data_IF_649867375274
#
_entry.id   IF_649867375274
#
_cell.length_a   1.000
_cell.length_b   1.000
_cell.length_c   1.000
_cell.angle_alpha   90.00
_cell.angle_beta   90.00
_cell.angle_gamma   90.00
#
_symmetry.space_group_name_H-M   'P 1'
#
loop_
_entity.id
_entity.type
_entity.pdbx_description
1 polymer ?
#
# COMPACT_ATOMS: atom_id res chain seq x y z
N UNK A 1 22.82 -6.19 -35.96
CA UNK A 1 21.86 -5.99 -34.69
C UNK A 1 21.16 -4.92 -34.90
N UNK A 2 20.24 -4.94 -34.49
CA UNK A 2 18.48 -3.98 -35.03
C UNK A 2 18.86 -2.57 -34.61
N UNK A 3 17.88 -1.66 -35.06
CA UNK A 3 18.19 -0.16 -34.52
C UNK A 3 17.80 -0.02 -33.30
N UNK A 4 16.82 -0.95 -32.14
CA UNK A 4 16.62 -0.72 -31.52
C UNK A 4 17.04 -1.57 -30.67
N UNK A 5 18.04 -2.75 -30.94
CA UNK A 5 19.14 -3.32 -29.80
C UNK A 5 19.92 -2.32 -30.03
N UNK A 6 20.70 -1.49 -31.04
CA UNK A 6 21.42 -0.50 -30.91
C UNK A 6 21.74 0.15 -29.43
N UNK A 7 20.46 1.34 -29.85
CA UNK A 7 19.95 2.16 -28.76
C UNK A 7 19.90 1.93 -27.28
N UNK A 8 19.41 0.16 -27.17
CA UNK A 8 19.55 -0.20 -25.87
C UNK A 8 21.00 -0.44 -25.55
N UNK A 9 21.83 -1.18 -26.17
CA UNK A 9 23.05 -1.81 -26.25
C UNK A 9 23.82 -0.46 -25.70
N UNK A 10 23.83 1.46 -26.12
CA UNK A 10 24.42 2.20 -26.29
C UNK A 10 23.92 2.62 -24.69
N UNK A 11 22.23 2.53 -24.35
CA UNK A 11 21.92 3.11 -23.12
C UNK A 11 22.70 2.24 -21.87
N UNK A 12 23.06 0.93 -22.17
CA UNK A 12 23.28 -0.24 -21.40
C UNK A 12 25.20 0.40 -21.30
N UNK A 13 25.77 0.67 -22.16
CA UNK A 13 26.92 1.07 -21.89
C UNK A 13 27.56 2.53 -21.22
N UNK A 14 26.43 3.10 -21.22
CA UNK A 14 25.91 4.57 -20.87
C UNK A 14 26.16 4.97 -18.91
N UNK A 15 24.90 3.47 -18.65
CA UNK A 15 24.71 3.09 -17.34
C UNK A 15 26.19 2.23 -16.89
N UNK A 16 26.41 1.60 -17.44
CA UNK A 16 27.10 0.85 -17.15
C UNK A 16 28.44 1.40 -16.69
N UNK A 17 28.94 2.75 -17.38
CA UNK A 17 29.75 3.82 -16.74
C UNK A 17 29.53 4.83 -16.27
N UNK A 18 28.31 5.26 -15.71
CA UNK A 18 27.74 6.46 -15.20
C UNK A 18 26.87 5.84 -14.23
N UNK A 19 26.52 4.27 -13.95
CA UNK A 19 26.08 4.23 -13.08
C UNK A 19 25.73 4.24 -11.30
N UNK A 20 24.90 4.60 -10.55
CA UNK A 20 25.48 5.68 -8.91
C UNK A 20 25.76 4.55 -8.34
N UNK A 21 25.21 3.54 -8.59
CA UNK A 21 26.22 1.89 -7.82
C UNK A 21 26.90 1.17 -8.44
N UNK A 22 27.43 0.00 -7.89
CA UNK A 22 28.31 -0.53 -8.38
C UNK A 22 27.43 -1.81 -9.01
N UNK A 23 26.29 -2.47 -8.41
CA UNK A 23 24.95 -2.83 -8.90
C UNK A 23 24.29 -3.13 -10.16
N UNK A 24 24.31 -1.43 -9.89
CA UNK A 24 23.49 -1.12 -11.30
C UNK A 24 24.86 -1.09 -12.52
N UNK A 25 25.87 -0.56 -12.27
CA UNK A 25 26.74 -0.83 -13.65
C UNK A 25 27.23 -2.16 -13.88
N UNK A 26 27.48 -3.12 -13.19
CA UNK A 26 27.81 -4.58 -13.26
C UNK A 26 26.04 -5.06 -14.28
N UNK A 27 24.91 -5.16 -13.93
CA UNK A 27 23.72 -5.23 -13.94
C UNK A 27 23.35 -4.47 -15.47
N UNK A 28 23.89 -3.10 -15.86
CA UNK A 28 23.82 -2.62 -16.95
C UNK A 28 25.29 -3.29 -17.90
N UNK A 29 26.36 -3.86 -17.50
CA UNK A 29 27.24 -4.74 -18.77
C UNK A 29 26.91 -5.76 -18.80
N UNK A 30 26.10 -6.88 -18.02
CA UNK A 30 25.44 -8.30 -18.15
C UNK A 30 24.57 -7.99 -18.89
N UNK A 31 23.62 -6.47 -19.50
CA UNK A 31 22.32 -6.70 -19.99
C UNK A 31 22.97 -6.20 -21.19
N UNK A 32 23.99 -5.14 -21.72
CA UNK A 32 24.51 -4.69 -22.91
C UNK A 32 25.29 -6.55 -23.45
N UNK A 33 25.91 -7.23 -22.97
CA UNK A 33 26.50 -8.31 -23.32
C UNK A 33 25.11 -9.42 -23.99
N UNK A 34 24.29 -9.46 -23.23
CA UNK A 34 23.13 -10.27 -23.45
C UNK A 34 22.48 -9.45 -24.75
N UNK A 35 22.43 -8.27 -24.72
CA UNK A 35 22.05 -7.95 -26.07
C UNK A 35 23.28 -7.92 -27.12
N UNK A 36 24.21 -8.24 -27.50
CA UNK A 36 25.19 -8.40 -28.55
C UNK A 36 25.08 -9.58 -28.87
N UNK A 37 25.23 -10.59 -27.94
CA UNK A 37 24.94 -11.59 -27.97
C UNK A 37 23.65 -12.12 -29.05
N UNK A 38 22.32 -11.69 -28.69
CA UNK A 38 21.20 -11.63 -28.96
C UNK A 38 20.77 -11.31 -30.79
N UNK A 39 22.17 -10.37 -30.83
CA UNK A 39 22.78 -9.98 -32.11
C UNK A 39 23.75 -10.79 -32.58
N UNK A 40 23.81 -11.75 -32.16
CA UNK A 40 25.18 -12.88 -33.04
C UNK A 40 26.44 -12.24 -32.78
N UNK A 41 26.95 -10.84 -32.17
CA UNK A 41 28.27 -10.63 -31.92
C UNK A 41 28.42 -10.43 -30.31
N UNK A 42 29.84 -10.75 -30.51
CA UNK A 42 30.86 -10.05 -28.86
C UNK A 42 30.90 -8.90 -28.42
N UNK A 43 30.37 -8.73 -27.34
CA UNK A 43 30.89 -7.43 -26.60
C UNK A 43 31.02 -6.19 -27.59
N UNK A 44 32.95 -6.91 -27.75
CA UNK A 44 33.78 -6.02 -28.30
C UNK A 44 33.43 -5.85 -29.48
N UNK A 45 32.72 -6.39 -30.69
CA UNK A 45 32.16 -6.15 -32.01
C UNK A 45 31.30 -5.09 -32.03
N UNK A 46 30.28 -5.60 -30.52
CA UNK A 46 29.43 -4.77 -30.53
C UNK A 46 29.66 -3.30 -30.12
N UNK A 47 30.41 -3.09 -29.54
CA UNK A 47 31.25 -1.99 -28.98
C UNK A 47 31.31 -1.33 -30.42
N UNK A 48 32.22 -1.53 -30.97
CA UNK A 48 33.52 -1.60 -32.09
C UNK A 48 32.65 -0.54 -33.80
N UNK A 49 31.53 -1.87 -33.90
CA UNK A 49 29.73 -1.47 -34.56
C UNK A 49 29.18 0.15 -34.30
N UNK A 50 29.54 -0.04 -33.08
CA UNK A 50 28.78 1.67 -32.79
C UNK A 50 30.14 2.74 -32.25
N UNK A 51 30.55 2.40 -32.45
CA UNK A 51 31.92 3.54 -32.32
C UNK A 51 32.17 4.11 -34.58
N UNK A 52 31.99 2.92 -35.05
CA UNK A 52 31.94 3.31 -36.30
C UNK A 52 30.99 4.17 -36.68
N UNK A 53 29.53 3.67 -36.54
CA UNK A 53 28.44 4.05 -37.00
C UNK A 53 28.05 5.48 -36.27
N UNK A 54 28.83 6.06 -35.00
CA UNK A 54 28.91 7.31 -34.26
C UNK A 54 29.42 8.34 -35.00
N UNK A 55 31.00 8.11 -35.70
CA UNK A 55 31.49 8.89 -36.31
C UNK A 55 30.97 9.28 -37.91
N UNK A 56 29.82 8.70 -38.33
CA UNK A 56 28.93 9.25 -38.86
C UNK A 56 27.89 9.89 -38.67
N UNK A 57 27.20 10.07 -37.91
CA UNK A 57 26.62 10.78 -36.80
C UNK A 57 27.12 11.73 -36.30
N UNK A 58 28.42 12.24 -35.94
CA UNK A 58 29.24 13.64 -35.62
C UNK A 58 28.99 14.54 -36.52
N UNK A 59 28.32 14.19 -38.04
CA UNK A 59 28.23 15.22 -38.93
C UNK A 59 26.49 15.86 -38.57
N UNK A 60 25.82 15.68 -38.15
CA UNK A 60 24.84 16.21 -38.07
C UNK A 60 24.85 17.24 -36.79
N UNK A 61 24.96 18.41 -37.41
CA UNK A 61 24.87 19.85 -36.93
C UNK A 61 23.97 19.72 -35.21
N UNK A 62 24.44 19.92 -34.20
CA UNK A 62 24.08 20.18 -32.92
C UNK A 62 22.91 21.38 -33.09
N UNK A 63 21.47 20.97 -33.37
CA UNK A 63 20.54 21.84 -33.02
C UNK A 63 20.66 22.11 -31.32
N UNK A 64 20.50 23.38 -31.16
CA UNK A 64 20.51 24.64 -29.91
C UNK A 64 19.41 22.92 -29.32
N UNK A 65 19.86 23.19 -27.43
CA UNK A 65 19.05 22.01 -26.61
C UNK A 65 17.69 23.00 -26.64
N UNK A 66 16.36 22.29 -26.69
CA UNK A 66 15.34 23.14 -26.58
C UNK A 66 15.08 24.05 -25.06
N UNK A 67 14.70 25.29 -25.00
CA UNK A 67 14.99 26.33 -24.01
C UNK A 67 14.14 25.15 -22.03
N UNK A 68 14.76 25.03 -21.55
CA UNK A 68 14.62 24.47 -20.02
C UNK A 68 13.64 25.41 -19.49
N UNK A 69 12.15 24.22 -19.76
CA UNK A 69 11.29 25.12 -19.20
C UNK A 69 11.39 25.04 -17.25
N UNK A 70 11.04 26.38 -16.37
CA UNK A 70 11.63 26.64 -15.36
C UNK A 70 10.59 25.61 -14.35
N UNK A 71 11.59 24.91 -13.84
CA UNK A 71 10.74 23.90 -12.71
C UNK A 71 9.58 24.65 -12.10
N UNK A 72 8.47 23.94 -11.74
CA UNK A 72 7.15 24.47 -11.10
C UNK A 72 7.68 25.35 -9.40
N UNK A 73 8.66 24.88 -8.90
CA UNK A 73 8.95 25.26 -7.76
C UNK A 73 9.80 26.86 -8.06
N UNK A 74 9.97 27.11 -8.79
CA UNK A 74 10.82 28.64 -9.76
C UNK A 74 9.97 29.58 -10.02
N UNK A 75 8.47 29.41 -10.40
CA UNK A 75 7.31 30.56 -9.99
C UNK A 75 7.02 30.78 -8.98
N UNK A 76 6.98 32.07 -8.81
CA UNK A 76 6.10 33.03 -7.84
C UNK A 76 5.31 31.86 -6.94
N UNK A 77 5.16 31.72 -6.33
CA UNK A 77 3.07 31.25 -5.70
C UNK A 77 2.53 32.09 -5.86
N UNK A 78 1.16 31.98 -6.34
CA UNK A 78 0.58 32.96 -6.06
C UNK A 78 -0.20 33.20 -4.80
N UNK A 79 -0.47 34.62 -4.63
CA UNK A 79 -0.97 34.96 -2.82
C UNK A 79 -1.91 34.12 -2.43
N UNK A 80 -1.12 33.49 -0.95
CA UNK A 80 -2.79 32.94 -0.82
C UNK A 80 -3.68 33.75 0.29
N UNK A 81 -4.66 33.40 -0.22
CA UNK A 81 -5.40 34.49 0.41
C UNK A 81 -6.43 33.64 1.99
N UNK A 82 -5.65 34.78 2.76
CA UNK A 82 -5.99 34.29 4.40
C UNK A 82 -7.29 33.84 4.59
N UNK A 83 -7.52 32.45 5.83
CA UNK A 83 -8.88 32.16 6.25
C UNK A 83 -9.47 33.51 6.91
N UNK A 84 -10.92 33.67 6.90
CA UNK A 84 -11.16 34.52 7.39
C UNK A 84 -11.75 34.04 9.17
N UNK A 85 -11.98 34.77 9.88
CA UNK A 85 -12.27 34.74 11.60
C UNK A 85 -13.59 33.84 11.13
N UNK A 86 -14.42 34.34 10.27
CA UNK A 86 -16.29 33.57 10.21
C UNK A 86 -15.91 32.41 9.90
N UNK A 87 -15.16 32.28 8.51
CA UNK A 87 -14.82 30.95 7.73
C UNK A 87 -14.14 30.10 9.11
N UNK A 88 -13.26 30.17 10.04
CA UNK A 88 -12.79 29.17 10.96
C UNK A 88 -14.05 29.06 12.29
N UNK A 89 -14.44 30.36 12.53
CA UNK A 89 -15.91 29.62 13.45
C UNK A 89 -16.84 28.72 12.46
N UNK A 90 -17.18 29.07 11.26
CA UNK A 90 -18.10 28.11 10.77
C UNK A 90 -17.88 26.26 10.49
N UNK A 91 -16.30 26.56 10.62
CA UNK A 91 -15.64 25.14 10.16
C UNK A 91 -15.47 24.71 11.72
N UNK A 92 -15.15 25.15 12.60
CA UNK A 92 -15.27 24.59 14.53
C UNK A 92 -16.58 23.96 14.57
N UNK A 93 -17.55 24.76 13.52
CA UNK A 93 -18.87 24.53 14.34
C UNK A 93 -19.44 23.46 13.66
N UNK A 94 -18.98 22.93 12.67
CA UNK A 94 -19.42 22.02 12.12
C UNK A 94 -18.66 20.65 12.84
N UNK A 95 -17.41 20.65 13.01
CA UNK A 95 -16.39 19.66 13.40
C UNK A 95 -16.94 19.44 15.03
N UNK A 96 -17.91 20.51 15.81
CA UNK A 96 -18.31 20.20 16.88
C UNK A 96 -19.74 19.57 16.89
N UNK A 97 -20.55 19.69 15.88
CA UNK A 97 -21.61 19.16 15.52
C UNK A 97 -21.41 17.59 15.20
N UNK A 98 -20.63 17.91 13.99
CA UNK A 98 -19.73 16.34 13.91
C UNK A 98 -19.17 15.37 15.00
N UNK A 99 -18.82 15.68 15.77
CA UNK A 99 -17.93 15.18 17.38
C UNK A 99 -19.20 14.97 18.45
N UNK A 100 -20.19 15.69 18.44
CA UNK A 100 -21.48 15.24 19.32
C UNK A 100 -22.58 14.57 18.38
N UNK A 101 -22.38 14.30 17.02
CA UNK A 101 -23.51 13.07 16.96
C UNK A 101 -22.65 12.11 16.61
N UNK A 102 -21.61 12.06 16.16
CA UNK A 102 -20.48 10.40 16.81
C UNK A 102 -20.33 10.44 18.17
N UNK A 103 -20.34 10.79 19.07
CA UNK A 103 -20.22 10.50 20.66
C UNK A 103 -21.68 10.08 21.17
N UNK A 104 -22.49 10.55 20.37
CA UNK A 104 -24.16 10.42 20.79
C UNK A 104 -24.63 8.59 19.83
N UNK A 105 -24.11 8.85 19.26
CA UNK A 105 -24.23 7.38 18.12
C UNK A 105 -23.14 5.99 18.88
N UNK A 106 -21.79 6.37 19.17
CA UNK A 106 -20.89 5.89 20.35
C UNK A 106 -21.43 5.09 21.49
N UNK A 107 -22.25 6.33 22.10
CA UNK A 107 -23.17 5.97 23.28
C UNK A 107 -24.17 4.96 23.17
N UNK A 108 -25.17 5.25 22.26
CA UNK A 108 -25.85 4.22 22.01
C UNK A 108 -25.49 2.82 21.84
N UNK A 109 -24.00 2.40 20.54
CA UNK A 109 -23.97 1.21 20.60
C UNK A 109 -23.62 1.23 21.90
N UNK A 110 -22.38 1.69 22.93
CA UNK A 110 -22.34 0.94 23.75
C UNK A 110 -23.02 0.24 25.13
N UNK A 111 -24.36 1.23 24.94
CA UNK A 111 -26.01 0.89 25.63
C UNK A 111 -26.10 -0.35 24.99
N UNK A 112 -26.61 -0.45 23.96
CA UNK A 112 -26.91 -1.74 23.18
C UNK A 112 -26.61 -3.45 23.52
N UNK A 113 -24.86 -2.72 23.31
CA UNK A 113 -23.93 -4.22 23.46
C UNK A 113 -23.86 -4.39 24.92
N UNK A 114 -24.09 -3.56 25.51
CA UNK A 114 -24.04 -3.86 27.18
C UNK A 114 -25.81 -4.42 27.63
N UNK A 115 -26.68 -4.17 26.79
CA UNK A 115 -27.99 -4.65 26.89
C UNK A 115 -28.11 -6.49 26.18
N UNK A 116 -27.27 -6.52 25.25
CA UNK A 116 -26.97 -7.90 24.74
C UNK A 116 -26.23 -8.50 25.88
N UNK A 117 -24.69 -8.01 26.39
CA UNK A 117 -24.73 -8.90 27.24
C UNK A 117 -25.09 -9.16 28.18
N UNK A 118 -26.08 -8.49 29.03
CA UNK A 118 -26.95 -8.78 30.01
C UNK A 118 -27.77 -9.67 29.69
N UNK A 119 -28.46 -9.41 28.57
CA UNK A 119 -29.58 -10.79 28.01
C UNK A 119 -28.39 -12.11 27.99
N UNK A 120 -27.65 -12.42 26.98
CA UNK A 120 -26.81 -13.20 27.35
C UNK A 120 -26.26 -13.61 28.78
N UNK A 121 -25.90 -12.97 29.93
CA UNK A 121 -25.78 -13.56 31.03
C UNK A 121 -26.76 -13.88 31.93
N UNK A 122 -28.07 -13.24 31.32
CA UNK A 122 -29.78 -13.91 31.88
C UNK A 122 -30.17 -15.02 31.34
N UNK A 123 -29.98 -15.23 30.34
CA UNK A 123 -30.15 -17.04 29.69
C UNK A 123 -29.67 -17.95 30.29
N UNK A 124 -27.90 -17.45 30.32
CA UNK A 124 -27.04 -18.60 30.72
C UNK A 124 -27.75 -18.94 32.23
N UNK A 125 -27.75 -17.56 33.16
CA UNK A 125 -28.28 -17.89 34.28
C UNK A 125 -29.70 -19.28 34.88
N UNK A 126 -30.52 -18.47 33.57
CA UNK A 126 -31.93 -19.22 33.48
C UNK A 126 -31.75 -20.78 33.37
N UNK A 127 -30.65 -20.74 32.29
CA UNK A 127 -30.31 -22.35 31.91
C UNK A 127 -29.61 -23.54 33.24
N UNK A 128 -28.81 -22.62 33.86
CA UNK A 128 -28.15 -22.97 35.34
C UNK A 128 -29.23 -23.29 36.46
N UNK A 129 -30.07 -22.34 36.28
CA UNK A 129 -31.34 -22.45 37.33
C UNK A 129 -32.43 -23.81 36.93
N UNK A 130 -32.48 -23.93 35.69
CA UNK A 130 -33.46 -25.24 35.18
C UNK A 130 -32.80 -26.15 36.15
N UNK A 131 -31.45 -26.44 35.12
CA UNK A 131 -30.05 -27.63 35.95
C UNK A 131 -30.24 -27.71 37.31
N UNK A 132 -30.59 -26.74 38.19
CA UNK A 132 -29.90 -26.50 39.57
C UNK A 132 -31.51 -27.24 40.25
N UNK A 133 -32.66 -26.85 39.46
CA UNK A 133 -33.63 -27.44 40.09
C UNK A 133 -34.36 -28.82 39.48
N UNK A 134 -33.47 -29.20 38.71
CA UNK A 134 -33.31 -30.28 38.13
C UNK A 134 -32.52 -31.54 38.93
N UNK A 135 -31.52 -31.05 39.39
CA UNK A 135 -30.36 -32.06 40.17
C UNK A 135 -30.99 -31.66 41.83
N UNK A 136 -31.97 -31.16 42.12
CA UNK A 136 -32.24 -30.70 43.49
C UNK A 136 -33.63 -31.83 43.63
N UNK A 137 -34.21 -31.89 42.09
CA UNK A 137 -35.36 -33.13 42.31
C UNK A 137 -35.13 -34.35 42.58
N UNK A 138 -33.36 -34.98 41.76
CA UNK A 138 -33.26 -36.02 41.87
C UNK A 138 -32.49 -36.74 42.85
N UNK A 139 -32.08 -35.31 43.99
CA UNK A 139 -31.56 -35.88 45.10
C UNK A 139 -33.04 -36.11 45.97
N UNK A 140 -33.57 -35.34 46.07
CA UNK A 140 -35.14 -35.22 46.86
C UNK A 140 -35.69 -36.41 46.74
N UNK A 141 -36.04 -36.93 45.40
CA UNK A 141 -36.65 -38.47 44.47
C UNK A 141 -35.84 -39.24 44.25
N UNK A 142 -34.45 -39.96 45.24
CA UNK A 142 -33.80 -40.79 44.54
C UNK A 142 -34.82 -42.05 43.98
N UNK A 143 -34.29 -42.70 43.08
CA UNK A 143 -35.21 -43.56 41.77
C UNK A 143 -34.79 -44.58 42.64
N UNK A 144 -36.35 -45.23 43.26
CA UNK A 144 -36.47 -46.89 43.52
C UNK A 144 -35.46 -47.49 43.50
N UNK A 145 -34.50 -48.46 44.22
CA UNK A 145 -33.47 -49.28 43.73
C UNK A 145 -34.40 -50.13 43.33
N UNK A 146 -33.93 -50.95 42.03
CA UNK A 146 -34.52 -52.16 41.57
C UNK A 146 -34.78 -53.25 42.45
N UNK A 147 -35.39 -53.82 43.17
CA UNK A 147 -34.86 -54.80 44.53
C UNK A 147 -35.71 -54.91 45.66
N UNK A 148 -36.75 -54.26 45.64
CA UNK A 148 -37.79 -54.46 46.86
C UNK A 148 -39.13 -55.45 46.22
N UNK A 149 -39.00 -56.41 45.78
CA UNK A 149 -39.99 -57.09 45.44
C UNK A 149 -39.58 -58.65 46.59
N UNK A 150 -40.14 -58.23 47.41
CA UNK A 150 -40.16 -59.96 48.23
C UNK A 150 -41.94 -60.06 48.92
#
# INVERSE_FOLDING_TARGET
MTPADRDRFEKCLALAAQGATMGERAAARAAAERIARGAGLTFAEAAEALRRTGQESAHRATRPPPPRQPYPWAQPKAPVTPITVEELLRQKAETEAWQKRSAAAADRRRKRERADQDAYVAEQRARQAERDRDWARTRTDPPAAPGDEA
#
